data_IF_258953970172
#
_entry.id   IF_258953970172
#
_cell.length_a   1.000
_cell.length_b   1.000
_cell.length_c   1.000
_cell.angle_alpha   90.00
_cell.angle_beta   90.00
_cell.angle_gamma   90.00
#
_symmetry.space_group_name_H-M   'P 1'
#
loop_
_entity.id
_entity.type
_entity.pdbx_description
1 polymer ?
#
# COMPACT_ATOMS: atom_id res chain seq x y z
N UNK A 1 50.22 58.42 2.55
CA UNK A 1 49.94 56.96 1.56
C UNK A 1 49.43 55.98 2.26
N UNK A 2 48.38 55.77 2.43
CA UNK A 2 47.39 54.55 3.27
C UNK A 2 46.17 54.20 2.42
N UNK A 3 46.29 52.98 1.42
CA UNK A 3 45.26 52.13 0.92
C UNK A 3 44.35 51.21 1.96
N UNK A 4 43.03 51.49 1.85
CA UNK A 4 41.83 50.51 3.41
C UNK A 4 41.92 49.47 2.39
N UNK A 5 41.97 48.34 2.66
CA UNK A 5 41.83 46.84 2.18
C UNK A 5 40.02 47.10 1.95
N UNK A 6 39.73 46.95 0.79
CA UNK A 6 38.45 46.63 0.70
C UNK A 6 38.09 44.57 0.84
N UNK A 7 37.25 44.54 1.82
CA UNK A 7 36.80 42.75 1.92
C UNK A 7 35.33 42.49 0.98
N UNK A 8 35.35 41.95 0.13
CA UNK A 8 34.27 41.54 -0.81
C UNK A 8 34.00 39.95 -0.02
N UNK A 9 32.69 40.18 0.46
CA UNK A 9 32.13 38.61 0.79
C UNK A 9 31.35 38.42 -0.50
N UNK A 10 32.31 37.26 -0.57
CA UNK A 10 31.29 36.26 -2.12
C UNK A 10 30.48 35.79 -1.24
N UNK A 11 28.82 36.01 -1.62
CA UNK A 11 27.59 35.05 -0.76
C UNK A 11 27.41 33.99 -1.67
N UNK A 12 27.90 32.17 -1.27
CA UNK A 12 27.85 31.54 -1.87
C UNK A 12 26.26 31.58 -2.13
N UNK A 13 25.40 31.88 -2.84
CA UNK A 13 24.03 31.05 -3.06
C UNK A 13 24.05 30.20 -3.26
N UNK A 14 24.11 28.68 -2.62
CA UNK A 14 23.57 27.39 -2.63
C UNK A 14 22.06 27.36 -3.11
N UNK A 15 21.69 27.09 -4.82
CA UNK A 15 20.38 26.94 -4.91
C UNK A 15 20.10 25.23 -4.50
N UNK A 16 19.36 24.78 -3.77
CA UNK A 16 18.80 23.69 -3.09
C UNK A 16 17.87 23.73 -4.50
N UNK A 17 18.14 22.36 -5.13
CA UNK A 17 17.02 21.68 -6.19
C UNK A 17 16.07 21.78 -5.58
N UNK A 18 14.99 22.34 -5.80
CA UNK A 18 13.25 21.95 -5.36
C UNK A 18 13.14 21.12 -6.03
N UNK A 19 12.84 19.64 -5.48
CA UNK A 19 12.34 18.53 -5.53
C UNK A 19 10.73 18.97 -5.88
N UNK A 20 10.54 19.31 -7.36
CA UNK A 20 8.96 18.94 -7.69
C UNK A 20 8.63 17.49 -7.37
N UNK A 21 7.37 17.35 -6.13
CA UNK A 21 6.88 15.90 -6.40
C UNK A 21 5.91 16.31 -7.70
N UNK A 22 5.76 15.26 -8.29
CA UNK A 22 5.10 15.62 -9.39
C UNK A 22 3.26 15.77 -8.63
N UNK A 23 2.60 15.96 -9.54
CA UNK A 23 1.40 16.44 -9.07
C UNK A 23 0.35 15.22 -8.53
N UNK A 24 -0.35 15.14 -8.14
CA UNK A 24 -0.87 13.37 -7.46
C UNK A 24 -2.07 13.11 -8.87
N UNK A 25 -1.69 11.85 -9.42
CA UNK A 25 -2.79 11.41 -10.45
C UNK A 25 -3.64 10.28 -9.70
N UNK A 26 -5.04 10.28 -10.03
CA UNK A 26 -5.85 10.05 -10.02
C UNK A 26 -6.13 8.91 -11.05
N UNK A 27 -6.43 7.38 -10.81
CA UNK A 27 -7.42 6.75 -11.68
C UNK A 27 -8.24 5.75 -10.75
N UNK A 28 -9.29 5.52 -11.46
CA UNK A 28 -10.64 4.75 -11.00
C UNK A 28 -10.86 3.78 -11.38
N UNK A 29 -11.04 1.94 -10.55
CA UNK A 29 -11.63 0.89 -11.54
C UNK A 29 -12.80 0.63 -10.62
N UNK A 30 -13.92 0.02 -11.41
CA UNK A 30 -15.20 -0.70 -10.93
C UNK A 30 -14.94 -1.91 -10.96
N UNK A 31 -16.22 -2.85 -10.36
CA UNK A 31 -16.40 -3.81 -10.85
C UNK A 31 -18.10 -4.21 -10.25
N UNK A 32 -18.39 -4.90 -10.85
CA UNK A 32 -17.86 -5.77 -12.41
C UNK A 32 -18.35 -4.95 -13.22
N UNK A 33 -17.02 -5.42 -14.21
CA UNK A 33 -16.46 -3.76 -15.23
C UNK A 33 -16.22 -4.09 -16.71
N UNK A 34 -17.10 -3.54 -17.72
CA UNK A 34 -16.60 -3.67 -19.01
C UNK A 34 -15.31 -2.86 -19.77
N UNK A 35 -14.77 -1.96 -18.43
CA UNK A 35 -13.72 -1.41 -18.72
C UNK A 35 -12.40 -1.55 -17.53
N UNK A 36 -12.00 -0.48 -17.18
CA UNK A 36 -10.41 -0.60 -16.16
C UNK A 36 -11.63 -1.30 -14.99
N UNK A 37 -11.15 -2.23 -14.63
CA UNK A 37 -11.68 -3.41 -13.55
C UNK A 37 -10.86 -2.96 -11.97
N UNK A 38 -11.30 -3.03 -10.94
CA UNK A 38 -11.25 -2.25 -9.62
C UNK A 38 -9.80 -3.26 -9.27
N UNK A 39 -9.98 -4.61 -9.99
CA UNK A 39 -9.25 -5.51 -9.75
C UNK A 39 -7.81 -5.12 -10.22
N UNK A 40 -7.85 -4.48 -11.77
CA UNK A 40 -6.64 -4.32 -12.76
C UNK A 40 -6.17 -3.47 -11.72
N UNK A 41 -6.69 -2.19 -11.29
CA UNK A 41 -6.16 -1.13 -10.21
C UNK A 41 -5.22 -1.73 -9.41
N UNK A 42 -5.50 -2.67 -8.26
CA UNK A 42 -5.42 -3.41 -7.41
C UNK A 42 -3.64 -4.19 -7.86
N UNK A 43 -3.84 -4.82 -8.96
CA UNK A 43 -2.82 -5.43 -9.61
C UNK A 43 -1.72 -4.53 -10.13
N UNK A 44 -2.03 -3.29 -10.79
CA UNK A 44 -1.05 -2.18 -11.41
C UNK A 44 -0.31 -1.73 -10.09
N UNK A 45 -1.28 -1.18 -8.71
CA UNK A 45 -0.29 -0.79 -7.65
C UNK A 45 1.15 -1.51 -7.20
N UNK A 46 0.30 -3.04 -6.76
CA UNK A 46 1.58 -4.27 -6.78
C UNK A 46 2.75 -4.34 -7.73
N UNK A 47 1.87 -4.24 -8.41
CA UNK A 47 3.21 -4.57 -10.27
C UNK A 47 4.03 -3.12 -9.99
N UNK A 48 3.77 -1.96 -9.63
CA UNK A 48 4.35 -1.14 -9.92
C UNK A 48 5.12 -0.54 -9.24
N UNK A 49 5.51 -1.38 -7.49
CA UNK A 49 5.98 -1.46 -6.47
C UNK A 49 7.29 -1.58 -6.77
N UNK A 50 8.22 -0.73 -6.24
CA UNK A 50 9.74 -0.75 -5.61
C UNK A 50 10.40 -1.15 -4.58
N UNK A 51 9.76 -0.44 -3.68
CA UNK A 51 10.94 -0.63 -2.02
C UNK A 51 9.36 -1.18 -1.34
N UNK A 52 8.45 -1.05 -0.71
CA UNK A 52 7.54 -1.35 0.04
C UNK A 52 5.70 -1.68 -0.70
N UNK A 53 5.38 -2.55 -0.14
CA UNK A 53 3.74 -2.50 -0.03
C UNK A 53 2.97 -2.76 1.56
N UNK A 54 2.32 -2.28 1.86
CA UNK A 54 1.69 -2.09 3.17
C UNK A 54 0.45 -1.92 2.83
N UNK A 55 -0.68 -3.57 3.71
CA UNK A 55 -1.83 -3.77 3.17
C UNK A 55 -2.79 -3.69 4.73
N UNK A 56 -3.85 -3.16 4.29
CA UNK A 56 -4.56 -3.08 5.37
C UNK A 56 -5.73 -4.02 5.20
N UNK A 57 -6.08 -5.32 4.92
CA UNK A 57 -7.43 -5.76 4.48
C UNK A 57 -8.58 -6.76 5.20
N UNK A 58 -9.78 -6.01 4.96
CA UNK A 58 -10.84 -6.74 5.41
C UNK A 58 -11.46 -8.17 5.45
N UNK A 59 -11.94 -8.18 4.10
CA UNK A 59 -11.55 -10.16 3.21
C UNK A 59 -10.54 -10.65 2.89
N UNK A 60 -9.43 -11.42 2.74
CA UNK A 60 -8.83 -11.63 1.42
C UNK A 60 -8.76 -13.77 1.32
N UNK A 61 -9.40 -13.68 -0.12
CA UNK A 61 -9.63 -14.92 -0.63
C UNK A 61 -9.24 -14.55 -2.29
N UNK A 62 -8.25 -13.29 -2.57
CA UNK A 62 -8.46 -13.32 -3.93
C UNK A 62 -6.89 -13.80 -3.91
N UNK A 63 -6.41 -14.92 -5.22
CA UNK A 63 -5.81 -15.64 -5.47
C UNK A 63 -4.54 -14.79 -6.55
N UNK A 64 -4.94 -13.84 -7.47
CA UNK A 64 -4.46 -12.92 -8.37
C UNK A 64 -3.44 -11.73 -7.31
N UNK A 65 -4.51 -11.26 -6.63
CA UNK A 65 -3.48 -10.09 -5.53
C UNK A 65 -2.72 -11.14 -4.16
N UNK A 66 -3.21 -11.94 -4.34
CA UNK A 66 -1.88 -12.90 -3.52
C UNK A 66 -0.59 -13.48 -4.50
N UNK A 67 -0.97 -13.87 -5.41
CA UNK A 67 0.27 -14.16 -6.11
C UNK A 67 0.76 -13.16 -6.75
N UNK A 68 0.67 -11.53 -7.04
CA UNK A 68 0.80 -10.46 -7.30
C UNK A 68 1.75 -9.57 -5.93
N UNK A 69 1.57 -10.22 -4.53
CA UNK A 69 2.07 -9.98 -3.17
C UNK A 69 3.66 -10.48 -3.49
N UNK A 70 3.32 -12.00 -3.65
CA UNK A 70 5.02 -12.95 -3.64
C UNK A 70 5.43 -13.04 -4.81
N UNK A 71 5.11 -11.78 -6.04
CA UNK A 71 6.14 -11.81 -6.90
C UNK A 71 6.70 -10.16 -6.37
N UNK A 72 5.86 -9.34 -6.25
CA UNK A 72 6.50 -8.16 -5.66
C UNK A 72 7.17 -8.39 -4.40
N UNK A 73 7.24 -9.50 -3.59
CA UNK A 73 8.34 -9.73 -2.29
C UNK A 73 9.83 -10.61 -3.00
N UNK A 74 9.76 -11.41 -4.14
CA UNK A 74 10.26 -11.85 -4.57
C UNK A 74 11.64 -11.50 -6.03
N UNK A 75 10.47 -9.65 -6.34
CA UNK A 75 11.48 -9.06 -7.02
C UNK A 75 12.55 -8.26 -6.15
N UNK A 76 11.99 -8.42 -4.50
CA UNK A 76 13.12 -7.63 -3.56
C UNK A 76 12.10 -6.21 -3.08
N UNK A 77 10.84 -6.21 -2.77
CA UNK A 77 10.24 -5.13 -2.17
C UNK A 77 9.53 -5.67 -0.68
N UNK A 78 9.64 -4.72 -0.01
CA UNK A 78 9.30 -5.35 1.26
C UNK A 78 7.78 -5.61 1.41
N UNK A 79 7.20 -6.75 2.10
CA UNK A 79 5.60 -6.57 2.34
C UNK A 79 4.96 -6.99 3.30
N UNK A 80 4.29 -6.17 3.53
CA UNK A 80 3.69 -6.32 5.13
C UNK A 80 1.78 -6.09 4.81
N UNK A 81 1.21 -6.91 5.72
CA UNK A 81 -0.28 -7.12 5.44
C UNK A 81 -0.98 -7.34 7.11
N UNK A 82 -1.69 -6.49 7.22
CA UNK A 82 -2.48 -6.31 8.23
C UNK A 82 -4.21 -7.14 8.15
N UNK A 83 -4.68 -8.02 8.39
CA UNK A 83 -5.87 -8.14 8.01
C UNK A 83 -6.75 -8.38 9.16
N UNK A 84 -7.98 -8.65 9.03
CA UNK A 84 -9.00 -8.47 10.11
C UNK A 84 -8.94 -10.20 10.27
N UNK A 85 -9.18 -10.67 11.78
CA UNK A 85 -8.84 -11.74 12.62
C UNK A 85 -9.73 -12.67 11.96
N UNK A 86 -11.03 -12.56 11.80
CA UNK A 86 -12.19 -13.07 12.13
C UNK A 86 -12.84 -13.54 10.28
N UNK A 87 -12.73 -12.44 9.83
CA UNK A 87 -12.99 -12.47 8.45
C UNK A 87 -11.79 -12.99 7.33
N UNK A 88 -11.00 -13.80 7.94
CA UNK A 88 -9.61 -14.54 7.18
C UNK A 88 -9.53 -15.99 8.35
N UNK A 89 -10.49 -16.26 8.89
CA UNK A 89 -10.19 -17.40 10.18
C UNK A 89 -11.06 -18.51 9.05
N UNK A 90 -11.46 -18.44 7.73
CA UNK A 90 -12.01 -19.74 7.36
C UNK A 90 -10.77 -20.27 6.13
N UNK A 91 -10.51 -21.57 6.43
CA UNK A 91 -9.64 -22.23 5.46
C UNK A 91 -9.73 -21.91 3.84
N UNK A 92 -10.51 -20.95 3.43
CA UNK A 92 -9.99 -20.37 1.87
C UNK A 92 -9.46 -19.07 1.95
N UNK A 93 -8.70 -18.40 3.24
CA UNK A 93 -8.09 -17.35 3.60
C UNK A 93 -6.85 -17.51 2.11
N UNK A 94 -6.73 -16.42 1.66
CA UNK A 94 -5.17 -16.64 1.18
C UNK A 94 -4.19 -15.61 2.65
N UNK A 95 -4.39 -15.44 3.30
CA UNK A 95 -3.60 -15.39 4.25
C UNK A 95 -2.33 -16.28 4.97
N UNK A 96 -2.73 -17.40 5.41
CA UNK A 96 -2.40 -18.51 4.95
C UNK A 96 -1.26 -19.05 3.98
N UNK A 97 -2.00 -18.57 2.88
CA UNK A 97 -0.85 -18.69 1.69
C UNK A 97 0.02 -18.03 1.92
N UNK A 98 -0.11 -16.63 2.18
CA UNK A 98 0.95 -15.40 2.26
C UNK A 98 1.97 -15.47 3.13
N UNK A 99 1.51 -15.94 4.43
CA UNK A 99 2.57 -16.59 5.87
C UNK A 99 3.38 -17.60 4.74
N UNK A 100 2.89 -18.22 4.49
CA UNK A 100 3.85 -19.50 3.85
C UNK A 100 4.77 -19.37 2.91
N UNK A 101 4.46 -18.15 2.20
CA UNK A 101 5.22 -17.75 1.20
C UNK A 101 6.39 -16.74 2.00
N UNK A 102 6.22 -16.57 3.11
CA UNK A 102 6.95 -15.91 4.05
C UNK A 102 6.74 -14.31 4.08
N UNK A 103 5.56 -13.74 3.83
CA UNK A 103 5.17 -12.43 3.52
C UNK A 103 4.96 -12.29 5.44
N UNK A 104 5.19 -10.88 5.58
CA UNK A 104 4.87 -10.45 7.09
C UNK A 104 3.76 -10.22 7.23
N UNK A 105 2.71 -11.13 8.06
CA UNK A 105 1.51 -10.94 8.23
C UNK A 105 1.28 -10.91 9.97
N UNK A 106 0.07 -10.01 9.69
CA UNK A 106 -0.72 -10.02 11.39
C UNK A 106 -2.14 -9.64 11.10
N UNK A 107 -2.74 -10.71 12.23
CA UNK A 107 -4.29 -10.35 12.45
C UNK A 107 -4.37 -9.88 13.31
N UNK A 108 -5.66 -8.88 13.17
CA UNK A 108 -6.31 -7.71 14.04
C UNK A 108 -7.30 -8.23 14.24
N UNK A 109 -7.95 -8.16 15.76
CA UNK A 109 -8.64 -8.69 16.40
C UNK A 109 -9.55 -7.91 17.60
N UNK A 110 -8.69 -6.57 17.56
CA UNK A 110 -8.97 -5.93 18.99
C UNK A 110 -10.46 -4.86 18.36
N UNK A 111 -11.14 -5.08 17.03
CA UNK A 111 -12.42 -4.26 16.63
C UNK A 111 -13.29 -5.29 16.12
N UNK A 112 -14.39 -5.05 15.98
CA UNK A 112 -15.71 -5.81 15.68
C UNK A 112 -15.39 -5.99 14.36
N UNK A 113 -15.04 -5.44 13.61
CA UNK A 113 -14.42 -5.52 11.87
C UNK A 113 -13.08 -4.74 11.69
N UNK A 114 -12.45 -5.07 11.36
CA UNK A 114 -11.14 -4.11 10.22
C UNK A 114 -11.59 -3.54 9.54
N UNK A 115 -12.41 -3.05 8.69
CA UNK A 115 -13.20 -2.74 7.34
C UNK A 115 -12.55 -2.78 6.32
N UNK A 116 -10.90 -1.58 6.76
CA UNK A 116 -10.21 -1.06 5.82
C UNK A 116 -9.99 -2.14 4.42
N UNK A 117 -9.73 -1.66 3.28
CA UNK A 117 -9.33 -1.85 2.03
C UNK A 117 -8.25 -0.88 1.68
N UNK A 118 -6.89 -0.52 1.96
CA UNK A 118 -6.08 0.32 1.23
C UNK A 118 -4.35 -0.49 1.24
N UNK A 119 -3.78 0.19 0.33
CA UNK A 119 -2.68 -0.20 0.09
C UNK A 119 -1.77 0.84 0.09
N UNK A 120 -0.28 0.89 0.73
CA UNK A 120 0.50 2.17 0.63
C UNK A 120 1.68 1.65 0.05
N UNK A 121 2.03 2.13 -0.94
CA UNK A 121 3.01 1.37 -2.24
C UNK A 121 4.02 2.82 -1.92
N UNK A 122 5.47 2.25 -1.54
CA UNK A 122 6.86 2.78 -1.71
C UNK A 122 6.49 4.26 -1.11
N UNK A 123 5.79 4.37 -0.13
CA UNK A 123 5.16 5.68 0.41
C UNK A 123 5.16 7.17 -0.04
N UNK A 124 4.64 6.68 -1.22
CA UNK A 124 4.30 7.54 -2.37
C UNK A 124 2.74 7.27 -2.92
N UNK A 125 1.98 6.11 -3.12
CA UNK A 125 0.72 5.80 -3.67
C UNK A 125 0.19 5.02 -3.25
N UNK A 126 -1.39 5.68 -3.20
CA UNK A 126 -2.36 5.04 -2.07
C UNK A 126 -3.35 4.13 -2.63
N UNK A 127 -3.45 2.76 -3.01
CA UNK A 127 -4.71 2.24 -3.39
C UNK A 127 -5.99 2.29 -2.27
N UNK A 128 -7.39 2.64 -2.15
CA UNK A 128 -8.07 2.66 -1.22
C UNK A 128 -9.70 2.35 -2.16
N UNK A 129 -10.57 2.04 -1.25
CA UNK A 129 -11.88 2.27 -2.00
C UNK A 129 -12.89 1.23 -0.95
N UNK A 130 -14.10 0.09 -1.88
CA UNK A 130 -14.78 -0.64 -1.30
C UNK A 130 -14.07 -2.13 -1.69
N UNK A 131 -13.68 -2.30 -2.48
CA UNK A 131 -12.88 -3.52 -2.87
C UNK A 131 -11.86 -4.26 -1.42
N UNK A 132 -13.01 -5.23 -1.33
CA UNK A 132 -12.26 -6.31 -0.20
C UNK A 132 -11.02 -6.91 -1.40
N UNK A 133 -10.17 -7.45 -0.96
CA UNK A 133 -9.42 -8.78 -1.68
C UNK A 133 -9.54 -9.86 -2.07
N UNK A 134 -10.94 -9.99 -2.51
CA UNK A 134 -11.73 -11.17 -3.04
C UNK A 134 -11.89 -11.33 -4.11
N UNK A 135 -12.71 -12.77 -4.67
CA UNK A 135 -12.58 -13.13 -6.12
C UNK A 135 -14.60 -12.78 -6.01
N UNK A 136 -15.50 -12.66 -5.26
CA UNK A 136 -16.34 -11.93 -4.94
C UNK A 136 -16.68 -10.39 -5.67
N UNK A 137 -15.60 -9.66 -4.71
CA UNK A 137 -15.58 -7.90 -5.09
C UNK A 137 -14.96 -7.87 -6.59
N UNK A 138 -14.12 -8.96 -7.27
CA UNK A 138 -13.83 -8.92 -7.90
C UNK A 138 -15.08 -8.81 -9.35
N UNK A 139 -15.27 -10.16 -9.28
CA UNK A 139 -16.74 -10.16 -10.33
C UNK A 139 -18.07 -10.51 -10.18
N UNK A 140 -18.64 -10.23 -8.58
CA UNK A 140 -19.84 -9.96 -8.20
C UNK A 140 -20.73 -9.20 -7.41
N UNK A 141 -19.57 -8.67 -7.02
CA UNK A 141 -20.45 -6.85 -6.21
C UNK A 141 -19.91 -5.69 -7.18
N UNK A 142 -20.77 -4.74 -6.60
CA UNK A 142 -20.40 -3.27 -7.03
C UNK A 142 -19.16 -3.02 -6.07
N UNK A 143 -18.42 -2.64 -6.63
CA UNK A 143 -17.30 -2.23 -6.11
C UNK A 143 -16.41 -1.32 -6.64
N UNK A 144 -15.39 -0.48 -5.84
CA UNK A 144 -14.39 0.79 -6.29
C UNK A 144 -13.31 0.40 -6.09
N UNK A 145 -12.00 0.80 -6.89
CA UNK A 145 -11.13 1.15 -6.36
C UNK A 145 -10.53 2.59 -6.98
N UNK A 146 -10.19 2.92 -6.35
CA UNK A 146 -8.92 4.57 -6.32
C UNK A 146 -7.89 4.26 -6.53
N UNK A 147 -7.03 4.82 -7.18
CA UNK A 147 -5.58 4.55 -7.45
C UNK A 147 -4.62 5.96 -7.22
N UNK A 148 -4.04 6.64 -6.24
CA UNK A 148 -3.53 7.90 -6.40
C UNK A 148 -2.03 7.76 -6.33
N UNK A 149 -1.53 7.90 -7.29
CA UNK A 149 -0.03 8.16 -7.53
C UNK A 149 0.74 9.34 -6.93
N UNK A 150 2.13 9.54 -6.73
CA UNK A 150 3.05 10.90 -6.53
C UNK A 150 1.82 11.82 -5.79
N UNK A 151 1.25 10.84 -4.42
CA UNK A 151 0.51 11.36 -3.30
C UNK A 151 1.54 11.46 -2.24
N UNK A 152 2.54 11.81 -2.08
CA UNK A 152 3.15 11.39 -0.46
C UNK A 152 2.90 11.95 0.67
N UNK A 153 1.93 12.75 0.50
CA UNK A 153 1.18 13.19 1.88
C UNK A 153 0.08 12.43 2.01
N UNK A 154 -0.53 11.75 1.48
CA UNK A 154 -1.59 11.26 1.09
C UNK A 154 -0.75 9.56 1.74
N UNK A 155 -0.12 9.34 1.61
CA UNK A 155 0.43 8.24 1.82
C UNK A 155 1.11 7.82 2.87
N UNK A 156 1.50 9.01 3.66
CA UNK A 156 2.17 9.38 4.79
C UNK A 156 0.89 9.07 5.99
N UNK A 157 -0.25 9.73 5.38
CA UNK A 157 -1.19 9.61 6.45
C UNK A 157 -2.23 8.12 6.42
N UNK A 158 -1.67 8.05 5.46
CA UNK A 158 -2.46 6.24 5.43
C UNK A 158 -1.27 5.43 5.99
N UNK A 159 0.16 5.29 5.59
CA UNK A 159 1.15 4.71 6.81
C UNK A 159 1.08 5.12 7.64
N UNK A 160 0.74 6.60 8.39
CA UNK A 160 0.60 6.12 9.99
C UNK A 160 -0.60 5.27 10.77
N UNK A 161 -1.70 5.53 9.86
CA UNK A 161 -2.95 4.54 9.93
C UNK A 161 -2.86 2.84 9.82
N UNK A 162 -1.59 2.21 8.95
CA UNK A 162 -1.28 0.90 8.35
C UNK A 162 -0.39 0.38 9.36
N UNK A 163 0.84 1.96 10.39
CA UNK A 163 1.64 1.16 11.55
C UNK A 163 0.59 1.04 12.70
N UNK A 164 0.21 2.14 12.97
CA UNK A 164 -1.20 1.94 14.40
C UNK A 164 -1.46 0.32 14.15
N UNK A 165 -2.31 -0.02 13.00
CA UNK A 165 -3.39 -1.32 13.14
C UNK A 165 -2.31 -2.22 13.23
N UNK A 166 -0.87 -2.55 12.71
CA UNK A 166 -0.03 -3.45 12.25
C UNK A 166 0.39 -3.48 14.04
N UNK A 167 0.80 -2.20 14.92
CA UNK A 167 1.48 -2.51 16.18
C UNK A 167 0.56 -3.13 16.86
N UNK A 168 -0.96 -2.74 17.16
CA UNK A 168 -1.89 -3.89 17.77
C UNK A 168 -2.06 -4.92 17.19
N UNK A 169 -1.66 -5.24 16.77
CA UNK A 169 -2.13 -6.72 16.02
C UNK A 169 -1.17 -7.76 16.25
N UNK A 170 -1.65 -8.98 16.26
CA UNK A 170 -0.90 -10.20 16.58
C UNK A 170 0.05 -10.77 15.18
N UNK A 171 1.36 -10.84 15.58
CA UNK A 171 1.91 -11.79 14.55
C UNK A 171 1.61 -12.93 14.05
N UNK A 172 1.62 -13.24 12.77
CA UNK A 172 1.49 -14.57 12.62
C UNK A 172 3.02 -15.51 11.79
N UNK A 173 2.82 -16.66 12.38
CA UNK A 173 4.92 -17.46 11.42
C UNK A 173 4.07 -18.21 11.12
N UNK A 174 4.81 -18.73 9.95
CA UNK A 174 4.27 -20.07 9.13
C UNK A 174 4.46 -21.56 10.67
N UNK A 175 3.84 -22.15 9.88
CA UNK A 175 2.67 -23.14 10.56
C UNK A 175 1.33 -23.11 11.54
N UNK A 176 1.18 -22.06 10.74
CA UNK A 176 -0.01 -21.63 11.23
C UNK A 176 -1.38 -22.11 10.09
#
# INVERSE_FOLDING_TARGET
MMRKPAFFVLALVIAVPALTTAAPVVFAGFSPSTGQSALQMVLCAIDGARRSVDIAAYSFTSKPVAAALVAAKNRGVAVRLVADKKANSDRYTAVTFLINKGISVRLNGKYVIMHNKFMVVDGDTVQTGSFNYTASAANRNAENVLLVKNAPMLATAYQGEFNRLWDESDARVKGY
#
